data_IF_011022379994
#
_entry.id   IF_011022379994
#
_cell.length_a   1.000
_cell.length_b   1.000
_cell.length_c   1.000
_cell.angle_alpha   90.00
_cell.angle_beta   90.00
_cell.angle_gamma   90.00
#
_symmetry.space_group_name_H-M   'P 1'
#
loop_
_entity.id
_entity.type
_entity.pdbx_description
1 polymer ?
#
# COMPACT_ATOMS: atom_id res chain seq x y z
N UNK A 1 -16.13 -10.43 34.33
CA UNK A 1 -17.06 -11.22 33.75
C UNK A 1 -17.06 -12.21 32.72
N UNK A 2 -16.52 -12.44 31.40
CA UNK A 2 -15.97 -13.09 30.81
C UNK A 2 -14.28 -12.86 31.01
N UNK A 3 -14.01 -14.02 31.88
CA UNK A 3 -12.01 -13.83 31.81
C UNK A 3 -12.11 -14.39 30.16
N UNK A 4 -12.12 -13.45 29.27
CA UNK A 4 -12.38 -14.13 27.44
C UNK A 4 -11.01 -12.98 27.08
N UNK A 5 -9.82 -13.24 26.95
CA UNK A 5 -8.95 -11.95 26.13
C UNK A 5 -9.54 -11.49 24.37
N UNK A 6 -10.31 -10.95 24.23
CA UNK A 6 -10.43 -10.40 22.68
C UNK A 6 -9.76 -9.76 22.23
N UNK A 7 -9.16 -10.16 20.92
CA UNK A 7 -8.40 -8.76 20.36
C UNK A 7 -9.11 -7.96 19.31
N UNK A 8 -8.87 -6.34 19.51
CA UNK A 8 -9.57 -5.42 19.11
C UNK A 8 -10.23 -5.71 17.83
N UNK A 9 -9.21 -5.75 16.70
CA UNK A 9 -9.21 -6.77 15.67
C UNK A 9 -10.49 -7.48 15.49
N UNK A 10 -10.39 -8.46 16.27
CA UNK A 10 -11.49 -9.40 16.54
C UNK A 10 -13.36 -8.62 16.26
N UNK A 11 -13.31 -7.65 17.80
CA UNK A 11 -14.31 -6.90 18.09
C UNK A 11 -14.23 -6.42 16.55
N UNK A 12 -13.77 -5.68 15.77
CA UNK A 12 -13.81 -4.27 14.80
C UNK A 12 -14.41 -5.36 13.91
N UNK A 13 -13.99 -6.19 13.92
CA UNK A 13 -14.12 -7.35 12.27
C UNK A 13 -15.85 -7.90 12.35
N UNK A 14 -16.33 -7.68 14.39
CA UNK A 14 -17.47 -8.32 14.03
C UNK A 14 -18.58 -7.19 13.87
N UNK A 15 -19.11 -6.73 12.93
CA UNK A 15 -20.28 -6.31 12.06
C UNK A 15 -21.37 -5.84 13.25
N UNK A 16 -21.80 -6.85 14.12
CA UNK A 16 -23.22 -7.12 14.87
C UNK A 16 -23.04 -7.54 16.37
N UNK A 17 -23.61 -7.28 17.24
CA UNK A 17 -23.40 -7.83 18.52
C UNK A 17 -23.30 -9.50 18.76
N UNK A 18 -24.28 -9.68 17.62
CA UNK A 18 -23.92 -11.42 17.84
C UNK A 18 -23.01 -11.85 17.29
N UNK A 19 -22.49 -11.41 16.26
CA UNK A 19 -20.89 -11.73 16.11
C UNK A 19 -20.15 -11.37 17.07
N UNK A 20 -20.02 -10.62 17.95
CA UNK A 20 -19.29 -10.04 19.15
C UNK A 20 -19.46 -11.35 20.03
N UNK A 21 -21.18 -11.26 20.43
CA UNK A 21 -21.23 -12.38 21.19
C UNK A 21 -20.84 -14.01 20.93
N UNK A 22 -20.94 -14.63 19.39
CA UNK A 22 -20.24 -15.75 19.45
C UNK A 22 -18.63 -15.55 19.30
N UNK A 23 -17.96 -14.80 19.46
CA UNK A 23 -16.61 -14.43 19.54
C UNK A 23 -15.89 -14.44 21.16
N UNK A 24 -17.08 -14.17 22.39
CA UNK A 24 -16.90 -14.17 23.37
C UNK A 24 -17.15 -15.84 23.87
N UNK A 25 -18.32 -16.05 23.68
CA UNK A 25 -18.88 -17.71 23.50
C UNK A 25 -17.88 -18.61 23.15
N UNK A 26 -17.22 -18.62 22.17
CA UNK A 26 -16.82 -19.13 21.40
C UNK A 26 -15.07 -19.72 21.65
N UNK A 27 -14.86 -18.29 22.69
CA UNK A 27 -13.27 -18.23 22.64
C UNK A 27 -12.76 -18.03 20.98
N UNK A 28 -11.48 -17.02 21.15
CA UNK A 28 -10.87 -15.90 19.70
C UNK A 28 -10.23 -17.64 19.29
N UNK A 29 -10.81 -18.64 18.61
CA UNK A 29 -9.93 -19.37 17.58
C UNK A 29 -9.32 -18.98 16.72
N UNK A 30 -8.12 -18.23 16.78
CA UNK A 30 -7.55 -17.75 15.73
C UNK A 30 -7.16 -18.64 14.51
N UNK A 31 -7.80 -18.55 13.76
CA UNK A 31 -7.71 -19.49 12.42
C UNK A 31 -6.36 -19.09 12.20
N UNK A 32 -5.27 -20.07 12.21
CA UNK A 32 -3.80 -20.17 12.07
C UNK A 32 -3.27 -19.75 10.42
N UNK A 33 -2.90 -18.61 9.92
CA UNK A 33 -2.68 -18.89 8.34
C UNK A 33 -1.63 -19.38 7.76
N UNK A 34 -2.08 -20.49 7.39
CA UNK A 34 -0.85 -21.28 6.44
C UNK A 34 -0.24 -20.27 5.47
N UNK A 35 0.56 -19.52 5.88
CA UNK A 35 1.69 -18.56 4.90
C UNK A 35 1.89 -18.56 3.32
N UNK A 36 2.47 -20.70 3.28
CA UNK A 36 3.25 -21.41 2.17
C UNK A 36 1.63 -21.43 1.46
N UNK A 37 0.62 -22.02 2.35
CA UNK A 37 -0.50 -22.18 1.10
C UNK A 37 -1.15 -21.01 0.41
N UNK A 38 -1.08 -19.63 1.48
CA UNK A 38 -1.95 -18.09 0.63
C UNK A 38 -0.44 -17.58 -0.13
N UNK A 39 0.21 -18.14 -0.44
CA UNK A 39 1.43 -17.25 -1.04
C UNK A 39 1.83 -18.21 -2.54
N UNK A 40 0.89 -19.15 -2.68
CA UNK A 40 1.56 -20.20 -4.01
C UNK A 40 1.00 -19.37 -4.77
N UNK A 41 1.88 -19.99 -5.94
CA UNK A 41 1.57 -19.61 -7.47
C UNK A 41 -0.20 -19.37 -7.94
N UNK A 42 -0.55 -19.24 -8.88
CA UNK A 42 -1.78 -19.33 -9.03
C UNK A 42 -1.78 -20.67 -9.50
N UNK A 43 -2.89 -21.97 -9.24
CA UNK A 43 -2.77 -23.32 -9.91
C UNK A 43 -3.76 -23.54 -11.27
N UNK A 44 -3.97 -22.68 -12.03
CA UNK A 44 -4.28 -22.50 -13.11
C UNK A 44 -3.45 -22.86 -13.79
N UNK A 45 -3.75 -23.60 -14.94
CA UNK A 45 -2.90 -24.44 -16.07
C UNK A 45 -2.48 -23.25 -16.90
N UNK A 46 -1.41 -22.41 -16.84
CA UNK A 46 -0.91 -21.03 -17.68
C UNK A 46 -0.24 -21.85 -18.48
N UNK A 47 -0.69 -21.72 -19.52
CA UNK A 47 0.05 -21.78 -21.08
C UNK A 47 0.83 -20.71 -21.55
N UNK A 48 2.13 -21.12 -21.16
CA UNK A 48 3.40 -20.65 -21.15
C UNK A 48 4.02 -20.06 -22.82
N UNK A 49 3.85 -19.08 -23.36
CA UNK A 49 4.47 -18.91 -24.96
C UNK A 49 5.83 -19.26 -25.16
N UNK A 50 5.96 -20.53 -25.94
CA UNK A 50 7.63 -20.70 -26.14
C UNK A 50 8.07 -19.16 -26.65
N UNK A 51 7.57 -18.51 -27.67
CA UNK A 51 7.93 -17.30 -28.20
C UNK A 51 7.25 -16.24 -27.26
N UNK A 52 8.60 -15.30 -26.30
CA UNK A 52 8.17 -14.03 -26.24
C UNK A 52 7.63 -13.17 -26.72
N UNK A 53 6.41 -12.29 -26.40
CA UNK A 53 6.41 -11.38 -27.36
C UNK A 53 7.91 -10.18 -27.58
N UNK A 54 8.28 -10.13 -28.37
CA UNK A 54 9.32 -9.06 -29.17
C UNK A 54 8.44 -8.19 -28.78
N UNK A 55 9.33 -7.47 -27.99
CA UNK A 55 8.33 -5.99 -27.43
C UNK A 55 9.25 -5.21 -28.20
N UNK A 56 8.60 -4.20 -29.10
CA UNK A 56 8.97 -3.34 -29.91
C UNK A 56 9.24 -2.49 -29.94
N UNK A 57 10.20 -1.99 -30.38
CA UNK A 57 10.80 -0.18 -30.12
C UNK A 57 9.50 0.72 -30.33
N UNK A 58 8.58 0.64 -30.11
CA UNK A 58 7.83 0.98 -30.15
C UNK A 58 6.97 1.45 -28.87
N UNK A 59 5.91 2.53 -28.67
CA UNK A 59 5.64 2.98 -27.26
C UNK A 59 4.94 2.40 -26.76
N UNK A 60 5.21 2.07 -24.98
CA UNK A 60 4.64 0.75 -24.13
C UNK A 60 3.22 1.24 -24.20
N UNK A 61 2.39 -0.13 -23.90
CA UNK A 61 1.27 -0.40 -23.24
C UNK A 61 1.68 -0.16 -21.73
N UNK A 62 1.40 0.70 -20.76
CA UNK A 62 1.28 0.21 -19.01
C UNK A 62 -0.27 -0.06 -18.96
N UNK A 63 -0.38 -1.27 -18.01
CA UNK A 63 -1.20 -1.45 -17.11
C UNK A 63 -1.16 -0.96 -15.89
N UNK A 64 -2.22 -0.44 -15.39
CA UNK A 64 -2.24 0.32 -14.10
C UNK A 64 -3.42 -0.26 -13.32
N UNK A 65 -3.24 -0.63 -11.35
CA UNK A 65 -4.32 -1.03 -11.02
C UNK A 65 -3.88 0.47 -10.02
N UNK A 66 -5.12 0.73 -9.00
CA UNK A 66 -5.22 1.37 -8.19
C UNK A 66 -4.39 3.29 -8.83
N UNK A 67 -5.47 3.42 -10.09
CA UNK A 67 -5.21 4.49 -10.83
C UNK A 67 -5.89 5.68 -10.37
N UNK A 68 -6.81 5.65 -9.44
CA UNK A 68 -7.67 6.72 -8.75
C UNK A 68 -6.69 6.90 -7.37
N UNK A 69 -6.12 6.39 -6.97
CA UNK A 69 -5.32 6.48 -5.26
C UNK A 69 -4.43 7.60 -5.58
N UNK A 70 -4.09 8.04 -4.20
CA UNK A 70 -2.95 9.09 -4.15
C UNK A 70 -1.77 8.82 -5.12
N UNK A 71 -1.39 8.09 -4.57
CA UNK A 71 0.10 7.67 -5.60
C UNK A 71 -0.12 8.09 -7.61
N UNK A 72 -1.33 7.87 -7.41
CA UNK A 72 -1.98 7.84 -9.12
C UNK A 72 -1.56 8.97 -9.63
N UNK A 73 -1.85 9.79 -8.72
CA UNK A 73 -2.43 11.36 -9.02
C UNK A 73 -0.72 11.70 -9.41
N UNK A 74 0.27 11.35 -9.03
CA UNK A 74 1.38 11.89 -9.47
C UNK A 74 1.96 11.11 -10.74
N UNK A 75 1.65 9.91 -10.71
CA UNK A 75 2.63 8.61 -11.53
C UNK A 75 1.58 8.75 -13.01
N UNK A 76 0.55 8.93 -12.85
CA UNK A 76 0.17 9.38 -14.09
C UNK A 76 0.11 10.12 -14.70
N UNK A 77 0.53 11.58 -14.45
CA UNK A 77 0.78 12.63 -15.46
C UNK A 77 2.36 12.27 -15.63
N UNK A 78 3.09 11.93 -14.75
CA UNK A 78 4.29 11.59 -15.54
C UNK A 78 4.75 10.37 -16.60
N UNK A 79 3.66 9.68 -16.37
CA UNK A 79 3.83 8.23 -17.64
C UNK A 79 3.13 8.77 -19.14
N UNK A 80 2.15 9.99 -18.96
CA UNK A 80 1.51 10.51 -20.17
C UNK A 80 2.45 10.89 -20.76
N UNK A 81 2.97 11.95 -20.18
CA UNK A 81 3.93 13.07 -20.31
C UNK A 81 5.03 12.08 -21.01
N UNK A 82 5.54 10.95 -20.75
CA UNK A 82 6.28 10.07 -21.34
C UNK A 82 6.33 9.84 -22.91
N UNK A 83 7.27 10.30 -23.99
CA UNK A 83 6.86 9.61 -25.22
C UNK A 83 7.30 7.98 -25.62
N UNK A 84 7.67 7.76 -24.43
CA UNK A 84 7.84 6.20 -24.60
C UNK A 84 6.49 5.49 -24.25
N UNK A 85 5.86 5.77 -23.49
CA UNK A 85 4.24 5.28 -23.18
C UNK A 85 3.15 5.91 -23.91
N UNK A 86 2.78 5.44 -24.77
CA UNK A 86 1.85 5.28 -25.92
C UNK A 86 0.42 5.06 -25.44
N UNK A 87 0.02 4.18 -24.42
CA UNK A 87 -1.23 3.51 -23.43
C UNK A 87 -1.03 3.17 -22.30
N UNK A 88 -1.83 4.27 -21.85
CA UNK A 88 -2.33 3.61 -20.10
C UNK A 88 -3.48 2.97 -20.09
N UNK A 89 -3.71 1.66 -19.25
CA UNK A 89 -4.74 0.62 -19.41
C UNK A 89 -4.97 0.95 -18.08
N UNK A 90 -5.99 1.50 -17.46
CA UNK A 90 -6.23 1.57 -15.99
C UNK A 90 -7.42 0.88 -15.74
N UNK A 91 -7.34 -0.30 -15.02
CA UNK A 91 -8.03 -1.62 -14.56
C UNK A 91 -8.69 -1.61 -13.35
N UNK A 92 -9.86 -2.44 -12.86
CA UNK A 92 -10.14 -2.37 -11.83
C UNK A 92 -10.21 -1.00 -11.13
N UNK A 93 -10.87 -0.06 -12.19
CA UNK A 93 -11.54 1.50 -11.77
C UNK A 93 -12.75 1.29 -11.39
N UNK A 94 -13.26 1.14 -9.98
CA UNK A 94 -14.52 1.31 -9.43
C UNK A 94 -15.34 2.20 -9.84
N UNK A 95 -16.56 2.14 -10.19
CA UNK A 95 -17.81 2.55 -10.56
C UNK A 95 -18.35 3.15 -9.25
N UNK A 96 -18.51 4.32 -8.91
CA UNK A 96 -18.72 5.11 -7.85
C UNK A 96 -20.12 6.11 -8.15
N UNK A 97 -21.54 5.66 -7.97
CA UNK A 97 -22.58 6.34 -8.33
C UNK A 97 -22.55 8.17 -7.79
N UNK A 98 -22.07 8.62 -6.79
CA UNK A 98 -22.31 9.18 -5.58
C UNK A 98 -20.93 10.07 -5.69
N UNK A 99 -19.61 9.55 -6.23
CA UNK A 99 -18.11 10.35 -6.41
C UNK A 99 -18.14 11.04 -7.93
N UNK A 100 -18.62 10.91 -9.25
CA UNK A 100 -18.75 11.38 -10.49
C UNK A 100 -17.56 11.96 -10.41
N UNK A 101 -16.42 12.26 -9.84
CA UNK A 101 -15.20 13.28 -10.31
C UNK A 101 -13.91 12.48 -9.71
N UNK A 102 -14.30 11.43 -9.10
CA UNK A 102 -13.20 10.46 -8.82
C UNK A 102 -12.87 9.52 -10.09
N UNK A 103 -14.47 9.12 -10.37
CA UNK A 103 -14.08 7.94 -11.42
C UNK A 103 -13.81 8.18 -13.10
N UNK A 104 -13.48 9.21 -13.29
CA UNK A 104 -13.45 9.69 -14.60
C UNK A 104 -11.79 10.46 -15.06
N UNK A 105 -10.84 9.10 -15.19
CA UNK A 105 -9.37 9.78 -15.22
C UNK A 105 -9.51 10.12 -17.06
N UNK A 106 -8.85 11.32 -16.90
CA UNK A 106 -8.79 12.29 -18.17
C UNK A 106 -6.95 12.18 -18.60
N UNK A 107 -6.88 11.92 -20.05
CA UNK A 107 -5.59 12.06 -20.55
C UNK A 107 -5.71 11.35 -22.13
N UNK A 108 -4.75 11.66 -22.67
CA UNK A 108 -4.92 11.18 -24.19
C UNK A 108 -4.60 10.00 -24.55
N UNK A 109 -3.77 9.53 -23.49
CA UNK A 109 -3.41 8.11 -23.75
C UNK A 109 -3.75 6.68 -22.35
N UNK A 110 -4.99 7.71 -21.72
CA UNK A 110 -5.70 6.49 -20.39
C UNK A 110 -6.93 5.72 -21.57
N UNK A 111 -6.77 4.47 -20.82
CA UNK A 111 -8.32 3.92 -21.42
C UNK A 111 -8.43 3.51 -19.85
N UNK A 112 -9.65 2.99 -19.88
CA UNK A 112 -10.28 3.13 -18.32
C UNK A 112 -11.61 1.25 -18.77
N UNK A 113 -11.51 0.45 -17.64
CA UNK A 113 -12.24 -0.62 -17.61
C UNK A 113 -12.37 -0.45 -16.10
N UNK A 114 -13.72 -0.32 -16.07
CA UNK A 114 -14.45 -0.71 -14.76
C UNK A 114 -14.09 -1.63 -14.07
N UNK A 115 -14.21 -1.93 -12.92
CA UNK A 115 -14.11 -3.33 -12.28
C UNK A 115 -13.35 -3.18 -10.19
N UNK A 116 -13.13 -4.17 -9.88
CA UNK A 116 -12.47 -4.45 -8.49
C UNK A 116 -11.57 -5.06 -8.10
N UNK A 117 -10.75 -5.09 -7.47
CA UNK A 117 -9.40 -5.38 -7.43
C UNK A 117 -9.88 -6.91 -6.79
N UNK A 118 -11.12 -7.03 -6.24
CA UNK A 118 -11.30 -8.25 -5.33
C UNK A 118 -12.14 -9.36 -6.24
N UNK A 119 -12.30 -8.48 -7.27
CA UNK A 119 -13.14 -9.45 -8.28
C UNK A 119 -12.20 -10.54 -8.93
N UNK A 120 -12.47 -11.81 -9.96
CA UNK A 120 -12.31 -12.58 -10.50
C UNK A 120 -11.64 -11.88 -11.83
N UNK A 121 -10.74 -11.84 -12.49
CA UNK A 121 -10.21 -11.02 -13.67
C UNK A 121 -10.16 -9.45 -13.60
N UNK A 122 -9.86 -9.45 -12.24
CA UNK A 122 -10.10 -7.76 -11.61
C UNK A 122 -11.61 -6.98 -12.38
N UNK A 123 -12.37 -7.87 -12.47
CA UNK A 123 -13.45 -7.52 -12.44
C UNK A 123 -14.14 -7.50 -14.36
N UNK A 124 -12.50 -7.71 -15.30
CA UNK A 124 -13.06 -7.43 -16.93
C UNK A 124 -13.51 -9.18 -16.99
N UNK A 125 -13.76 -8.57 -18.34
CA UNK A 125 -14.37 -10.19 -19.18
C UNK A 125 -13.43 -11.12 -19.16
N UNK A 126 -13.55 -12.21 -19.91
CA UNK A 126 -12.69 -12.96 -19.85
C UNK A 126 -11.92 -12.63 -21.83
N UNK A 127 -12.69 -12.17 -22.95
CA UNK A 127 -11.99 -11.55 -23.52
C UNK A 127 -11.14 -10.07 -23.50
N UNK A 128 -11.37 -9.16 -23.02
CA UNK A 128 -10.63 -7.96 -21.87
C UNK A 128 -9.88 -8.69 -21.28
N UNK A 129 -9.47 -9.39 -20.83
CA UNK A 129 -8.53 -10.17 -19.88
C UNK A 129 -7.56 -10.93 -20.84
N UNK A 130 -7.60 -11.73 -21.85
CA UNK A 130 -6.74 -12.03 -22.64
C UNK A 130 -6.74 -11.25 -23.91
N UNK A 131 -7.41 -10.34 -23.89
CA UNK A 131 -6.80 -9.03 -24.93
C UNK A 131 -5.40 -8.52 -24.52
N UNK A 132 -5.62 -7.94 -23.39
CA UNK A 132 -4.71 -7.06 -22.15
C UNK A 132 -3.33 -7.82 -22.00
N UNK A 133 -3.30 -9.18 -21.67
CA UNK A 133 -2.46 -9.91 -21.58
C UNK A 133 -1.99 -10.35 -22.35
N UNK A 134 -2.28 -10.03 -23.95
CA UNK A 134 -1.28 -9.73 -25.83
C UNK A 134 -1.15 -8.75 -25.92
N UNK A 135 -1.86 -7.71 -25.27
CA UNK A 135 -1.57 -6.23 -25.45
C UNK A 135 -0.35 -5.39 -24.22
N UNK A 136 -0.65 -5.81 -23.36
CA UNK A 136 0.34 -4.21 -22.58
C UNK A 136 1.60 -4.99 -22.06
N UNK A 137 2.42 -4.46 -22.32
CA UNK A 137 4.19 -4.70 -21.98
C UNK A 137 4.52 -4.39 -20.61
N UNK A 138 4.19 -3.90 -19.65
CA UNK A 138 4.19 -3.97 -18.38
C UNK A 138 3.31 -3.31 -17.28
N UNK A 139 3.27 -4.12 -16.30
CA UNK A 139 2.42 -3.86 -15.10
C UNK A 139 2.23 -3.18 -13.97
N UNK A 140 2.16 -1.84 -13.60
CA UNK A 140 2.03 -1.22 -12.52
C UNK A 140 0.96 -1.26 -11.25
N UNK A 141 1.49 -2.10 -9.93
CA UNK A 141 0.12 -2.35 -9.52
C UNK A 141 0.35 -1.56 -7.87
N UNK A 142 -0.22 -0.53 -8.55
CA UNK A 142 -0.36 0.19 -7.05
C UNK A 142 -1.71 0.02 -6.02
N UNK A 143 -2.66 -0.92 -6.94
CA UNK A 143 -3.94 -0.69 -6.05
C UNK A 143 -3.89 -1.20 -4.94
N UNK A 144 -4.40 -0.99 -3.49
CA UNK A 144 -4.74 -1.83 -2.30
C UNK A 144 -5.67 -1.07 -1.69
N UNK A 145 -6.35 -1.91 -0.78
CA UNK A 145 -7.24 -1.74 0.09
C UNK A 145 -6.41 -1.99 1.18
N UNK A 146 -6.54 0.12 1.66
CA UNK A 146 -5.59 0.10 2.93
C UNK A 146 -6.26 0.15 4.09
N UNK A 147 -6.62 -0.94 5.43
CA UNK A 147 -7.24 -0.38 6.34
C UNK A 147 -6.23 -1.14 7.54
N UNK A 148 -6.02 -0.33 8.77
CA UNK A 148 -5.16 -0.40 10.17
C UNK A 148 -6.27 -1.42 10.91
N UNK A 149 -7.06 -1.33 10.66
CA UNK A 149 -8.29 -2.45 11.39
C UNK A 149 -8.57 -3.78 11.11
N UNK A 150 -8.57 -3.82 9.77
CA UNK A 150 -8.94 -4.93 9.13
C UNK A 150 -7.68 -6.28 9.31
N UNK A 151 -7.75 -7.24 9.26
CA UNK A 151 -7.14 -8.38 9.62
C UNK A 151 -6.52 -8.79 7.74
N UNK A 152 -5.77 -9.58 7.97
CA UNK A 152 -5.41 -10.63 6.63
C UNK A 152 -6.97 -11.18 5.66
N UNK A 153 -7.56 -11.67 6.73
CA UNK A 153 -8.59 -12.17 5.94
C UNK A 153 -9.81 -11.49 4.94
N UNK A 154 -10.19 -10.03 5.47
CA UNK A 154 -10.34 -8.65 4.96
C UNK A 154 -10.00 -8.78 3.89
N UNK A 155 -8.79 -8.28 3.97
CA UNK A 155 -7.59 -7.51 3.14
C UNK A 155 -7.07 -8.62 1.59
N UNK A 156 -7.40 -9.60 2.12
CA UNK A 156 -6.68 -10.64 1.10
C UNK A 156 -7.31 -10.46 -0.49
N UNK A 157 -8.60 -10.83 -0.06
CA UNK A 157 -9.38 -10.84 -1.93
C UNK A 157 -9.17 -9.29 -2.87
N UNK A 158 -8.84 -8.08 -1.90
CA UNK A 158 -8.49 -7.01 -2.63
C UNK A 158 -6.68 -7.02 -2.93
N UNK A 159 -5.83 -7.28 -2.03
CA UNK A 159 -4.61 -6.86 -1.75
C UNK A 159 -3.93 -8.36 -2.68
N UNK A 160 -4.08 -9.70 -2.44
CA UNK A 160 -3.59 -10.49 -2.85
C UNK A 160 -4.09 -11.55 -3.36
N UNK A 161 -5.44 -11.82 -3.61
CA UNK A 161 -5.87 -12.95 -5.11
C UNK A 161 -6.08 -11.17 -6.20
N UNK A 162 -5.86 -10.50 -6.06
CA UNK A 162 -5.74 -9.17 -7.39
C UNK A 162 -4.16 -9.36 -7.33
N UNK A 163 -3.35 -9.74 -7.01
CA UNK A 163 -1.75 -10.18 -7.39
C UNK A 163 -1.87 -11.69 -8.38
N UNK A 164 -2.14 -12.38 -7.46
CA UNK A 164 -3.01 -13.62 -8.38
C UNK A 164 -3.28 -13.75 -9.70
N UNK A 165 -4.48 -12.98 -9.78
CA UNK A 165 -4.81 -12.30 -11.19
C UNK A 165 -4.11 -11.56 -12.10
N UNK A 166 -2.93 -11.17 -11.71
CA UNK A 166 -1.74 -10.38 -12.26
C UNK A 166 -1.06 -10.88 -12.89
N UNK A 167 -0.55 -11.90 -11.97
CA UNK A 167 0.68 -12.92 -12.53
C UNK A 167 -0.19 -13.69 -13.66
N UNK A 168 -1.43 -13.90 -13.40
CA UNK A 168 -2.22 -15.07 -14.48
C UNK A 168 -2.26 -14.09 -15.46
N UNK A 169 -2.50 -12.62 -15.46
CA UNK A 169 -2.78 -12.10 -17.09
C UNK A 169 -1.09 -11.67 -17.36
N UNK A 170 0.07 -11.90 -17.05
CA UNK A 170 1.59 -11.80 -17.23
C UNK A 170 2.20 -13.09 -17.46
N UNK A 171 1.72 -14.05 -16.75
CA UNK A 171 2.08 -15.10 -16.95
C UNK A 171 2.92 -15.93 -18.32
N UNK A 172 1.43 -15.69 -19.84
CA UNK A 172 1.98 -16.17 -20.85
C UNK A 172 2.99 -15.52 -21.51
N UNK A 173 3.26 -14.10 -21.17
CA UNK A 173 3.94 -13.40 -22.08
C UNK A 173 5.25 -13.32 -21.33
N UNK A 174 5.27 -13.17 -19.84
CA UNK A 174 6.26 -13.16 -18.81
C UNK A 174 6.16 -11.15 -18.88
N UNK A 175 5.24 -10.91 -18.58
CA UNK A 175 4.75 -9.25 -18.24
C UNK A 175 5.46 -8.88 -17.11
N UNK A 176 6.20 -7.65 -17.09
CA UNK A 176 6.98 -7.53 -15.92
C UNK A 176 6.04 -6.78 -15.09
N UNK A 177 6.22 -7.11 -13.91
CA UNK A 177 4.97 -6.78 -12.67
C UNK A 177 5.66 -5.87 -12.03
N UNK A 178 5.80 -4.03 -11.43
CA UNK A 178 6.02 -3.32 -10.33
C UNK A 178 5.02 -3.69 -9.93
N UNK A 179 5.23 -3.62 -8.84
CA UNK A 179 4.54 -3.49 -7.10
C UNK A 179 4.99 -3.00 -6.25
N UNK A 180 3.58 -1.83 -5.65
CA UNK A 180 4.07 -1.15 -5.00
C UNK A 180 3.53 -1.96 -3.33
N UNK A 181 4.73 -2.13 -2.85
CA UNK A 181 4.93 -2.37 -0.88
C UNK A 181 4.76 -1.37 -0.39
N UNK A 182 5.39 -1.88 0.86
CA UNK A 182 5.65 -1.26 2.15
C UNK A 182 7.20 -1.22 2.73
N UNK A 183 7.68 -0.33 3.41
CA UNK A 183 8.75 -0.88 4.76
C UNK A 183 8.11 -1.34 5.44
N UNK A 184 7.14 -1.24 5.83
CA UNK A 184 6.40 -1.77 7.03
C UNK A 184 6.12 -3.68 7.10
N UNK A 185 6.79 -4.41 6.04
CA UNK A 185 7.05 -5.55 5.92
C UNK A 185 8.44 -6.26 6.51
N UNK A 186 9.29 -5.09 6.72
CA UNK A 186 10.52 -5.66 7.35
C UNK A 186 9.69 -5.42 8.84
N UNK A 187 10.96 -5.27 9.88
CA UNK A 187 11.28 -5.92 11.02
C UNK A 187 11.54 -4.14 11.83
N UNK A 188 11.47 -3.55 12.56
CA UNK A 188 12.09 -2.05 12.91
C UNK A 188 13.53 -2.23 12.97
N UNK A 189 14.08 -3.07 13.55
CA UNK A 189 15.17 -3.38 14.16
C UNK A 189 16.25 -3.41 12.14
N UNK A 190 15.61 -3.84 11.53
CA UNK A 190 16.33 -4.00 10.18
C UNK A 190 15.79 -2.75 9.12
N UNK A 191 14.89 -2.17 9.99
CA UNK A 191 14.03 -0.41 9.02
C UNK A 191 15.26 0.40 9.66
N UNK A 192 15.98 0.46 10.88
CA UNK A 192 16.92 1.41 11.67
C UNK A 192 18.35 1.36 10.71
N UNK A 193 19.06 -0.19 10.40
CA UNK A 193 19.67 -0.46 10.15
C UNK A 193 20.46 0.25 8.42
N UNK A 194 21.43 0.84 8.87
CA UNK A 194 21.81 1.88 7.94
C UNK A 194 21.22 1.56 6.21
N UNK A 195 21.43 2.74 5.56
CA UNK A 195 21.20 2.78 3.99
C UNK A 195 22.22 1.93 3.73
N UNK A 196 22.07 0.95 2.99
CA UNK A 196 23.28 0.01 2.43
C UNK A 196 23.00 -1.76 2.58
N UNK A 197 22.46 -2.15 3.33
CA UNK A 197 21.83 -3.50 3.41
C UNK A 197 21.19 -4.19 2.15
N UNK A 198 21.50 -4.50 1.06
CA UNK A 198 20.50 -5.24 -0.11
C UNK A 198 19.17 -5.47 0.47
N UNK A 199 18.16 -4.76 -0.50
CA UNK A 199 16.66 -5.39 0.64
C UNK A 199 16.72 -6.98 0.33
N UNK A 200 16.38 -7.99 1.50
CA UNK A 200 16.10 -9.07 1.74
C UNK A 200 14.85 -9.89 0.88
N UNK A 201 14.57 -10.97 0.92
CA UNK A 201 13.36 -11.55 0.52
C UNK A 201 12.33 -11.46 1.40
N UNK A 202 10.88 -11.75 1.40
CA UNK A 202 10.17 -11.45 2.32
C UNK A 202 10.39 -12.80 2.90
N UNK A 203 10.23 -13.86 2.34
CA UNK A 203 10.64 -14.71 2.92
C UNK A 203 11.42 -14.78 4.72
N UNK A 204 12.36 -13.85 5.03
CA UNK A 204 13.08 -13.64 5.58
C UNK A 204 11.93 -13.40 7.19
N UNK A 205 11.31 -12.78 6.85
CA UNK A 205 9.91 -11.92 7.61
C UNK A 205 8.81 -12.50 7.88
N UNK A 206 7.96 -13.50 8.04
CA UNK A 206 6.94 -14.03 8.01
C UNK A 206 6.07 -13.07 9.27
N UNK A 207 5.00 -12.67 8.80
CA UNK A 207 4.26 -12.37 9.46
C UNK A 207 3.25 -12.97 10.59
N UNK A 208 2.49 -12.22 11.19
CA UNK A 208 2.03 -13.11 12.27
C UNK A 208 1.06 -14.21 11.71
N UNK A 209 0.72 -15.44 12.49
CA UNK A 209 -0.53 -16.35 12.05
C UNK A 209 -1.67 -16.05 12.37
N UNK A 210 -1.90 -15.31 12.84
CA UNK A 210 -3.52 -15.06 14.08
C UNK A 210 -3.86 -14.01 12.25
N UNK A 211 -2.83 -13.27 11.56
CA UNK A 211 -3.18 -12.41 10.45
C UNK A 211 -3.47 -10.92 10.68
N UNK A 212 -3.36 -10.62 11.91
CA UNK A 212 -3.16 -9.18 12.58
C UNK A 212 -1.43 -8.49 12.09
N UNK A 213 -1.93 -7.16 11.72
CA UNK A 213 -1.32 -6.81 11.17
C UNK A 213 -1.62 -6.56 9.28
N UNK A 214 -3.16 -6.53 9.08
CA UNK A 214 -3.33 -7.50 7.68
C UNK A 214 -2.94 -6.62 6.63
N UNK A 215 -2.99 -5.22 6.75
CA UNK A 215 -2.29 -4.90 6.09
C UNK A 215 -1.02 -5.32 5.39
N UNK A 216 0.51 -4.72 6.68
CA UNK A 216 1.51 -5.30 6.56
C UNK A 216 1.55 -7.11 6.10
N UNK A 217 0.71 -8.04 6.75
CA UNK A 217 0.65 -9.48 6.06
C UNK A 217 0.27 -9.49 4.77
N UNK A 218 -0.57 -8.68 3.93
CA UNK A 218 -1.35 -8.42 2.69
C UNK A 218 -0.38 -8.02 1.52
N UNK A 219 0.78 -7.02 2.12
CA UNK A 219 1.81 -6.75 1.38
C UNK A 219 2.71 -7.59 1.25
N UNK A 220 3.33 -8.25 2.60
CA UNK A 220 4.39 -9.26 2.68
C UNK A 220 4.04 -10.75 1.36
N UNK A 221 2.21 -10.99 2.12
CA UNK A 221 1.95 -12.17 1.02
C UNK A 221 2.23 -11.98 -0.78
N UNK A 222 1.57 -10.93 -1.10
CA UNK A 222 1.94 -10.10 -2.23
C UNK A 222 3.51 -10.11 -2.72
N UNK A 223 4.16 -9.61 -2.04
CA UNK A 223 5.93 -9.81 -2.58
C UNK A 223 6.43 -11.27 -2.63
N UNK A 224 5.89 -12.20 -1.46
CA UNK A 224 6.15 -13.56 -1.86
C UNK A 224 5.36 -14.73 -2.56
N UNK A 225 4.20 -14.18 -3.64
CA UNK A 225 3.73 -14.13 -4.76
C UNK A 225 4.62 -14.32 -5.87
N UNK A 226 4.84 -12.77 -5.63
CA UNK A 226 5.52 -11.99 -7.28
C UNK A 226 6.82 -12.74 -7.53
N UNK A 227 7.60 -13.40 -5.64
CA UNK A 227 9.06 -13.71 -5.68
C UNK A 227 8.81 -15.46 -6.68
N UNK A 228 7.61 -15.94 -5.76
CA UNK A 228 7.29 -17.25 -6.59
C UNK A 228 6.43 -17.66 -8.03
N UNK A 229 6.11 -16.49 -8.10
CA UNK A 229 5.67 -16.19 -9.45
C UNK A 229 7.14 -16.01 -10.60
N UNK A 230 8.00 -15.55 -10.21
CA UNK A 230 9.79 -15.43 -10.75
C UNK A 230 10.39 -16.67 -10.80
N UNK A 231 9.56 -17.49 -9.86
CA UNK A 231 10.90 -18.96 -9.67
C UNK A 231 9.96 -19.63 -10.31
N UNK A 232 8.51 -19.76 -10.22
CA UNK A 232 8.09 -21.23 -10.81
C UNK A 232 7.90 -20.91 -12.57
N UNK A 233 7.30 -19.58 -13.45
CA UNK A 233 7.21 -19.09 -14.09
C UNK A 233 7.75 -18.15 -15.01
N UNK A 234 8.78 -17.64 -14.42
CA UNK A 234 9.97 -16.62 -15.38
C UNK A 234 8.85 -15.00 -15.29
N UNK A 235 8.02 -14.98 -14.41
CA UNK A 235 7.51 -13.47 -14.54
C UNK A 235 8.49 -12.53 -13.52
N UNK A 236 9.21 -11.57 -14.40
CA UNK A 236 9.74 -10.19 -14.11
C UNK A 236 9.10 -9.64 -12.52
N UNK A 237 9.70 -9.47 -11.86
CA UNK A 237 8.52 -9.43 -10.31
C UNK A 237 9.91 -7.84 -9.95
N UNK A 238 9.13 -7.03 -10.28
CA UNK A 238 10.12 -5.56 -9.23
C UNK A 238 9.05 -4.80 -8.14
N UNK A 239 9.99 -5.28 -6.57
CA UNK A 239 9.22 -4.94 -6.12
C UNK A 239 9.29 -3.49 -4.54
N UNK A 240 8.48 -2.66 -4.40
CA UNK A 240 8.80 -1.22 -4.07
C UNK A 240 8.64 -1.05 -2.77
N UNK A 241 9.47 -1.02 -1.76
CA UNK A 241 8.93 -1.10 -0.27
C UNK A 241 8.96 0.09 -0.39
N UNK A 242 8.52 1.05 -0.25
CA UNK A 242 7.99 2.62 0.11
C UNK A 242 7.81 3.17 1.50
N UNK A 243 8.09 4.35 1.97
CA UNK A 243 8.15 4.89 3.49
C UNK A 243 7.18 5.44 3.32
N UNK A 244 6.33 6.06 3.98
CA UNK A 244 5.15 6.87 3.85
C UNK A 244 6.04 7.94 2.86
N UNK A 245 4.64 8.73 2.10
CA UNK A 245 4.91 10.15 1.32
C UNK A 245 4.12 10.80 1.74
N UNK A 246 5.25 11.82 1.52
CA UNK A 246 4.54 13.64 1.94
C UNK A 246 3.69 13.68 0.81
N UNK A 247 2.46 14.55 1.14
CA UNK A 247 1.86 15.53 -0.26
C UNK A 247 2.62 16.87 0.25
N UNK A 248 3.04 17.46 -1.29
CA UNK A 248 3.99 19.24 -1.42
C UNK A 248 1.97 20.00 -0.59
N UNK A 249 2.83 20.94 -0.19
CA UNK A 249 1.68 22.06 0.00
C UNK A 249 0.68 22.63 -0.92
N UNK A 250 0.74 22.53 -2.03
CA UNK A 250 -0.15 22.86 -3.17
C UNK A 250 -0.57 21.35 -3.61
N UNK A 251 -0.55 20.52 -2.76
CA UNK A 251 -0.77 19.46 -3.29
C UNK A 251 -2.48 18.54 -2.61
N UNK A 252 -3.47 18.92 -2.51
CA UNK A 252 -4.63 18.36 -2.26
C UNK A 252 -4.55 16.99 -1.86
N UNK A 253 -3.73 15.95 -2.11
CA UNK A 253 -3.86 14.59 -2.30
C UNK A 253 -2.95 14.52 -0.69
N UNK A 254 -4.09 13.67 0.74
CA UNK A 254 -3.76 13.84 1.64
C UNK A 254 -2.61 12.47 2.02
N UNK A 255 -1.28 13.13 2.62
CA UNK A 255 -0.63 12.06 2.75
C UNK A 255 -1.03 11.50 4.68
N UNK A 256 -1.08 10.38 4.54
CA UNK A 256 -1.87 9.75 5.44
C UNK A 256 -1.58 10.06 7.02
N UNK A 257 -0.66 9.87 7.53
CA UNK A 257 -0.68 9.98 9.09
C UNK A 257 -0.70 11.51 9.40
N UNK A 258 0.53 12.47 9.11
CA UNK A 258 0.14 13.76 8.97
C UNK A 258 -0.25 14.92 8.64
N UNK A 259 -1.34 14.19 7.36
CA UNK A 259 -2.63 15.01 7.23
C UNK A 259 -3.58 15.04 8.02
N UNK A 260 -3.92 13.24 8.61
CA UNK A 260 -5.24 13.67 9.32
C UNK A 260 -4.94 13.83 10.71
N UNK A 261 -3.64 14.03 11.25
CA UNK A 261 -2.64 14.70 12.34
C UNK A 261 -3.29 15.99 11.95
N UNK A 262 -2.83 16.59 10.82
CA UNK A 262 -3.09 17.99 10.79
C UNK A 262 -5.02 18.54 10.35
N UNK A 263 -5.15 17.43 10.19
CA UNK A 263 -6.81 17.47 10.04
C UNK A 263 -7.25 17.51 11.23
N UNK A 264 -7.47 16.83 12.37
CA UNK A 264 -7.50 16.88 13.46
C UNK A 264 -6.85 17.77 14.43
N UNK A 265 -6.07 18.59 14.17
CA UNK A 265 -5.69 20.14 14.49
C UNK A 265 -6.74 21.08 14.16
N UNK A 266 -6.88 20.71 12.96
CA UNK A 266 -7.60 22.22 12.00
C UNK A 266 -9.50 21.73 12.96
N UNK A 267 -9.87 20.63 12.88
CA UNK A 267 -11.29 20.26 13.67
C UNK A 267 -11.34 20.31 14.58
N UNK A 268 -10.43 20.44 16.07
CA UNK A 268 -10.32 20.60 17.74
C UNK A 268 -9.69 21.93 17.48
N UNK A 269 -9.28 22.61 16.57
CA UNK A 269 -8.28 24.24 16.83
C UNK A 269 -7.54 24.29 17.99
N UNK A 270 -7.12 22.78 18.30
CA UNK A 270 -6.28 22.94 19.59
C UNK A 270 -4.95 21.63 18.92
N UNK A 271 -4.00 22.03 19.09
CA UNK A 271 -2.36 21.10 19.19
C UNK A 271 -2.27 20.20 20.80
N UNK A 272 -1.96 19.22 20.40
CA UNK A 272 -1.57 18.23 21.18
C UNK A 272 -0.23 18.67 21.92
N UNK A 273 0.20 18.74 23.17
CA UNK A 273 1.31 19.07 24.05
C UNK A 273 2.38 17.85 23.61
N UNK A 274 3.34 17.97 22.63
CA UNK A 274 4.04 17.33 21.80
C UNK A 274 5.67 17.48 22.81
N UNK A 275 5.65 17.88 23.91
CA UNK A 275 6.94 18.43 24.46
C UNK A 275 7.05 16.74 25.24
N UNK A 276 8.34 16.76 24.87
CA UNK A 276 9.19 15.37 25.38
C UNK A 276 8.72 13.80 24.60
N UNK A 277 8.05 14.24 23.39
CA UNK A 277 7.85 13.13 22.59
C UNK A 277 9.25 12.61 21.41
N UNK A 278 9.32 12.04 21.52
CA UNK A 278 10.65 11.57 20.96
C UNK A 278 10.62 10.68 19.13
N UNK A 279 11.62 10.94 18.45
CA UNK A 279 11.44 10.50 16.92
C UNK A 279 10.83 10.83 16.07
N UNK A 280 10.76 10.93 15.04
CA UNK A 280 10.33 11.43 13.10
C UNK A 280 9.79 10.85 12.71
N UNK A 281 9.17 11.41 11.72
CA UNK A 281 8.78 10.88 10.47
C UNK A 281 9.01 10.58 9.53
N UNK A 282 9.56 9.66 8.52
CA UNK A 282 10.72 9.75 7.61
C UNK A 282 9.22 9.88 6.45
N UNK A 283 9.68 10.62 5.18
CA UNK A 283 8.78 10.44 4.60
C UNK A 283 9.37 10.81 2.99
N UNK A 284 8.81 10.47 1.92
CA UNK A 284 9.03 10.60 0.71
C UNK A 284 8.66 11.66 -0.28
N UNK A 285 8.83 12.62 -0.84
CA UNK A 285 7.90 13.41 -1.77
C UNK A 285 7.56 12.23 -2.67
N UNK A 286 6.36 12.50 -3.19
CA UNK A 286 5.62 11.89 -3.94
C UNK A 286 5.84 11.61 -5.71
N UNK A 287 6.37 12.70 -5.87
CA UNK A 287 6.75 13.23 -6.99
C UNK A 287 7.97 12.41 -7.27
N UNK A 288 9.25 12.30 -6.30
CA UNK A 288 10.23 11.69 -6.54
C UNK A 288 10.11 10.00 -6.93
N UNK A 289 8.85 9.67 -6.43
CA UNK A 289 8.49 8.33 -6.04
C UNK A 289 7.74 7.91 -7.74
N UNK A 290 7.16 9.03 -8.22
CA UNK A 290 6.47 8.90 -9.63
C UNK A 290 7.51 8.82 -10.48
N UNK A 291 8.77 10.01 -10.29
CA UNK A 291 9.58 10.01 -11.62
C UNK A 291 10.26 8.63 -11.66
N UNK A 292 10.99 8.10 -10.05
CA UNK A 292 11.61 7.12 -10.13
C UNK A 292 10.84 5.49 -10.35
N UNK A 293 9.55 5.80 -10.49
CA UNK A 293 8.88 4.38 -11.10
C UNK A 293 8.68 4.51 -12.79
N UNK A 294 8.44 5.75 -13.09
CA UNK A 294 8.24 5.95 -14.27
C UNK A 294 9.49 5.35 -15.05
N UNK A 295 10.88 5.83 -14.67
CA UNK A 295 12.60 5.30 -15.20
C UNK A 295 12.25 4.02 -15.15
N UNK A 296 12.15 3.52 -14.25
CA UNK A 296 12.11 1.81 -13.84
C UNK A 296 11.56 1.09 -14.47
N UNK A 297 9.90 1.50 -14.62
CA UNK A 297 9.02 0.82 -15.64
C UNK A 297 9.50 0.63 -16.89
N UNK A 298 10.16 1.77 -17.67
CA UNK A 298 10.56 1.82 -19.14
C UNK A 298 11.96 1.16 -18.95
N UNK A 299 12.85 0.95 -18.20
CA UNK A 299 13.73 0.35 -18.17
C UNK A 299 14.01 -1.06 -17.64
N UNK A 300 12.88 -1.11 -17.22
CA UNK A 300 12.63 -2.72 -17.36
C UNK A 300 11.87 -3.57 -18.53
N UNK A 301 11.53 -2.75 -19.59
CA UNK A 301 10.60 -3.34 -20.78
C UNK A 301 12.01 -3.23 -21.76
N UNK A 302 13.07 -2.57 -21.71
CA UNK A 302 14.13 -2.58 -22.55
C UNK A 302 14.89 -3.30 -22.62
N UNK A 303 15.78 -3.92 -20.89
CA UNK A 303 16.42 -4.86 -20.64
C UNK A 303 16.37 -6.63 -21.78
N UNK A 304 17.12 -6.44 -22.76
CA UNK A 304 17.10 -8.00 -23.77
C UNK A 304 17.70 -8.58 -22.68
N UNK A 305 18.19 -8.85 -21.31
CA UNK A 305 18.96 -9.89 -21.09
C UNK A 305 17.96 -10.17 -19.68
N UNK A 306 16.48 -11.24 -19.85
CA UNK A 306 15.73 -11.76 -18.94
C UNK A 306 16.58 -12.84 -18.72
N UNK A 307 17.47 -13.25 -19.13
CA UNK A 307 18.76 -13.97 -18.40
C UNK A 307 19.45 -13.67 -17.19
N UNK A 308 19.77 -12.40 -16.53
CA UNK A 308 20.62 -12.32 -15.26
C UNK A 308 20.06 -11.82 -14.40
N UNK A 309 18.46 -11.72 -14.21
CA UNK A 309 17.84 -11.69 -12.89
C UNK A 309 17.98 -12.89 -12.21
N UNK A 310 18.62 -13.51 -10.92
CA UNK A 310 18.44 -14.23 -10.70
C UNK A 310 17.16 -14.20 -9.78
N UNK A 311 17.31 -13.96 -9.50
CA UNK A 311 15.83 -13.39 -8.71
C UNK A 311 14.67 -12.03 -8.76
N UNK A 312 13.57 -12.08 -7.95
CA UNK A 312 12.49 -10.80 -7.86
C UNK A 312 13.84 -9.52 -7.62
N UNK A 313 13.83 -8.78 -8.14
CA UNK A 313 14.20 -7.19 -8.23
C UNK A 313 13.38 -6.53 -7.05
N UNK A 314 13.79 -6.19 -5.51
CA UNK A 314 13.36 -5.42 -4.54
C UNK A 314 14.33 -3.75 -4.42
N UNK A 315 13.33 -3.02 -4.18
CA UNK A 315 13.99 -2.09 -3.73
C UNK A 315 13.09 -1.07 -2.94
N UNK A 316 14.26 -0.64 -1.85
CA UNK A 316 13.48 0.00 -0.70
C UNK A 316 13.35 1.93 -1.50
N UNK A 317 12.77 2.30 -0.88
CA UNK A 317 12.34 3.73 -1.83
C UNK A 317 12.19 4.15 -0.04
N UNK A 318 13.78 4.77 0.43
CA UNK A 318 14.03 5.50 1.63
C UNK A 318 13.40 6.81 1.49
N UNK A 319 13.46 7.31 2.86
CA UNK A 319 12.80 8.66 3.48
C UNK A 319 13.87 9.48 2.77
N UNK A 320 13.95 11.01 1.71
CA UNK A 320 14.53 12.47 1.42
C UNK A 320 14.05 13.04 2.60
N UNK A 321 12.73 13.52 3.45
CA UNK A 321 12.46 14.08 4.64
C UNK A 321 12.53 13.51 5.58
N UNK A 322 13.05 13.73 6.82
CA UNK A 322 12.64 13.59 8.40
C UNK A 322 12.33 15.00 8.88
N UNK A 323 10.63 14.39 9.69
CA UNK A 323 10.66 15.83 9.88
C UNK A 323 10.51 15.14 12.14
N UNK A 324 11.45 15.82 12.93
CA UNK A 324 11.16 15.47 14.25
C UNK A 324 9.84 15.95 14.93
N UNK A 325 9.42 15.03 16.04
CA UNK A 325 8.44 15.63 16.78
C UNK A 325 8.18 16.80 17.40
N UNK A 326 9.33 17.38 17.32
CA UNK A 326 9.94 18.29 18.43
C UNK A 326 9.48 19.50 17.49
N UNK A 327 9.71 19.54 16.04
CA UNK A 327 9.67 19.95 15.18
C UNK A 327 8.02 20.43 14.30
N UNK A 328 7.23 19.82 14.94
CA UNK A 328 6.45 19.30 13.99
C UNK A 328 5.25 19.94 13.89
N UNK A 329 5.04 21.26 15.52
CA UNK A 329 4.57 22.47 14.89
C UNK A 329 5.30 23.79 13.66
N UNK A 330 6.74 23.76 14.32
CA UNK A 330 6.74 24.22 13.18
C UNK A 330 7.03 23.87 11.54
N UNK A 331 6.83 22.33 11.59
CA UNK A 331 6.30 22.14 10.08
C UNK A 331 5.04 22.40 9.56
N UNK A 332 4.07 22.27 10.78
CA UNK A 332 2.61 22.44 10.42
C UNK A 332 2.68 24.37 9.85
N UNK A 333 3.23 25.04 10.98
CA UNK A 333 3.70 26.26 10.18
C UNK A 333 3.40 26.27 9.18
N UNK A 334 4.74 25.59 8.23
CA UNK A 334 5.18 25.61 6.96
C UNK A 334 4.31 25.33 6.24
N UNK A 335 3.65 24.42 6.16
CA UNK A 335 3.26 23.62 4.99
C UNK A 335 1.41 24.05 4.97
N UNK A 336 1.20 24.75 6.25
CA UNK A 336 -0.92 25.00 6.23
C UNK A 336 -0.71 26.17 6.62
N UNK A 337 0.74 27.60 6.83
CA UNK A 337 0.29 28.69 7.47
C UNK A 337 -0.51 28.69 8.87
N UNK A 338 -0.31 27.26 9.84
CA UNK A 338 -1.34 27.49 10.82
C UNK A 338 -0.49 28.04 11.87
N UNK A 339 -1.10 28.84 12.58
CA UNK A 339 -0.34 29.53 13.72
C UNK A 339 -1.13 29.84 14.78
N UNK A 340 -0.47 30.07 15.79
CA UNK A 340 -0.98 29.79 17.50
C UNK A 340 -2.06 29.00 18.04
N UNK A 341 -1.90 27.75 18.04
CA UNK A 341 -2.41 26.69 18.52
C UNK A 341 -1.99 27.17 19.84
N UNK A 342 -2.73 26.78 20.72
CA UNK A 342 -2.46 26.46 22.38
C UNK A 342 -2.19 24.88 22.30
N UNK A 343 -1.26 24.60 22.93
CA UNK A 343 -0.90 23.73 23.12
C UNK A 343 -1.56 22.95 24.40
N UNK A 344 -2.39 21.71 24.19
CA UNK A 344 -3.57 21.11 25.36
C UNK A 344 -2.62 19.51 25.63
N UNK A 345 -3.01 19.09 26.73
CA UNK A 345 -2.50 17.51 27.05
C UNK A 345 -3.05 16.50 25.94
N UNK A 346 -2.38 15.77 25.82
CA UNK A 346 -2.55 14.98 24.61
C UNK A 346 -4.16 14.43 24.93
N UNK A 347 -4.34 13.76 26.22
CA UNK A 347 -5.35 12.85 26.44
C UNK A 347 -6.67 13.99 26.27
N UNK A 348 -6.46 15.34 26.75
CA UNK A 348 -7.90 16.28 26.33
C UNK A 348 -7.64 16.22 24.87
N UNK A 349 -6.71 16.67 23.88
CA UNK A 349 -6.65 16.59 22.19
C UNK A 349 -7.43 15.09 22.14
N UNK A 350 -7.22 13.99 22.64
CA UNK A 350 -7.96 12.79 22.16
C UNK A 350 -9.24 12.86 22.34
N UNK A 351 -9.96 13.54 23.74
CA UNK A 351 -11.13 13.51 24.40
C UNK A 351 -11.50 14.59 22.94
N UNK A 352 -11.12 15.54 22.46
CA UNK A 352 -11.55 16.31 21.67
C UNK A 352 -11.75 15.97 20.23
N UNK A 353 -11.05 15.01 19.39
CA UNK A 353 -10.96 14.23 18.48
C UNK A 353 -11.82 13.49 18.57
N UNK A 354 -12.67 12.43 20.06
CA UNK A 354 -13.30 11.77 20.25
C UNK A 354 -14.98 12.07 19.55
N UNK A 355 -14.90 13.80 20.06
CA UNK A 355 -16.22 14.65 19.96
C UNK A 355 -16.84 15.00 18.42
N UNK A 356 -15.38 15.12 18.00
CA UNK A 356 -15.62 16.03 16.46
C UNK A 356 -15.54 14.46 15.49
N UNK A 357 -15.68 13.00 16.04
CA UNK A 357 -15.97 11.78 14.91
C UNK A 357 -14.38 11.22 14.93
N UNK A 358 -14.62 10.40 14.65
CA UNK A 358 -13.49 8.88 14.78
C UNK A 358 -12.56 9.58 13.62
N UNK A 359 -11.17 8.92 14.22
CA UNK A 359 -10.16 9.44 13.55
C UNK A 359 -9.48 7.86 13.55
N UNK A 360 -8.40 7.59 12.51
CA UNK A 360 -7.76 6.30 12.48
C UNK A 360 -6.29 7.03 13.82
N UNK A 361 -5.74 8.60 13.38
CA UNK A 361 -4.85 8.60 14.29
C UNK A 361 -4.79 8.70 15.88
N UNK A 362 -6.58 9.00 16.16
CA UNK A 362 -6.51 8.38 17.67
C UNK A 362 -6.67 7.34 18.15
N UNK A 363 -7.35 6.14 17.27
CA UNK A 363 -6.48 4.69 17.72
C UNK A 363 -5.22 4.36 17.29
N UNK A 364 -4.63 4.88 16.91
CA UNK A 364 -3.22 4.80 16.84
C UNK A 364 -2.19 5.22 18.18
N UNK A 365 -2.80 6.46 18.69
CA UNK A 365 -2.28 7.43 19.62
C UNK A 365 -2.81 6.35 21.26
N UNK A 366 -3.82 6.10 21.10
CA UNK A 366 -4.10 5.30 22.29
C UNK A 366 -3.54 4.01 22.51
N UNK A 367 -3.45 3.33 21.41
CA UNK A 367 -2.40 2.28 20.95
C UNK A 367 -0.73 2.24 21.59
N UNK A 368 -0.37 3.35 21.50
CA UNK A 368 0.82 3.75 21.85
C UNK A 368 0.99 3.87 23.04
N UNK A 369 -0.03 5.02 23.90
CA UNK A 369 -0.25 5.10 25.23
C UNK A 369 -0.52 3.97 26.12
N UNK A 370 -1.39 3.15 25.31
CA UNK A 370 -1.86 1.66 26.04
C UNK A 370 -0.55 0.81 26.70
N UNK A 371 0.66 0.92 25.55
CA UNK A 371 1.61 -0.08 25.45
C UNK A 371 2.67 0.62 26.02
N UNK A 372 2.46 1.66 26.62
CA UNK A 372 3.81 2.26 27.06
C UNK A 372 3.31 2.22 28.44
N UNK A 373 4.62 1.90 29.12
CA UNK A 373 4.55 1.55 30.91
C UNK A 373 4.29 2.99 31.58
N UNK A 374 3.02 3.13 31.95
CA UNK A 374 2.31 4.26 32.41
C UNK A 374 3.28 6.13 32.74
N UNK A 375 4.03 6.39 31.22
CA UNK A 375 4.49 7.31 30.96
C UNK A 375 3.80 7.97 30.19
N UNK A 376 3.70 9.37 29.96
CA UNK A 376 3.34 10.13 29.24
C UNK A 376 4.22 10.26 27.85
N UNK A 377 5.25 9.73 27.97
CA UNK A 377 6.25 10.00 26.51
C UNK A 377 5.51 9.23 25.58
N UNK A 378 5.26 9.64 24.35
CA UNK A 378 5.21 9.10 22.97
C UNK A 378 6.14 8.54 22.16
N UNK A 379 6.60 7.41 22.09
CA UNK A 379 7.49 7.41 21.16
C UNK A 379 6.97 7.10 19.49
N UNK A 380 7.09 8.02 19.28
CA UNK A 380 5.99 8.05 18.01
C UNK A 380 7.39 7.74 16.61
N UNK A 381 7.62 6.94 16.42
CA UNK A 381 8.00 6.12 15.27
C UNK A 381 9.64 6.07 14.94
N UNK A 382 10.61 5.05 15.60
CA UNK A 382 11.97 5.06 14.95
C UNK A 382 12.09 4.29 13.71
#
# INVERSE_FOLDING_TARGET
VFNVTIHLVDLLSSNTLVQMARKVEEGASVEVIDWDQKTKSPSMPITLRQNQKKRGDGPLTVLVTGSTGNLAKRVLPVLEANPLVGKIVCVAVRDKPNEASRSILRGDKIVQHAGDLSAPRLGLTTEQFQGLSNEVDVILHMGALRSFWDNYHILRLSNVESIKELVHLAAPNRIPIHFMSTSGVLPRDVLGSAAGQAPSSAAAYEPPLDGSNGYVASKWAGERILERAFESLGVPAYIYRLQPTRALSSDTSKSWVLDEFVRCVDLTAVMPDCTGWEGHIDLIPGREVAERLGEALISSTRRTDVGEAAKAQLTRYDSTVTVSVDDIETHLEELRGMRGFDPVPVLKWMGRIKAVGFSYVLASLEAMLTNGNGGEKLTMWR
#
